data_IF_551684360563
#
_entry.id   IF_551684360563
#
_cell.length_a   1.000
_cell.length_b   1.000
_cell.length_c   1.000
_cell.angle_alpha   90.00
_cell.angle_beta   90.00
_cell.angle_gamma   90.00
#
_symmetry.space_group_name_H-M   'P 1'
#
loop_
_entity.id
_entity.type
_entity.pdbx_description
1 polymer ?
#
# COMPACT_ATOMS: atom_id res chain seq x y z
N UNK A 1 -15.43 -8.08 -14.80
CA UNK A 1 -16.46 -8.80 -14.55
C UNK A 1 -17.59 -8.53 -15.36
N UNK A 2 -17.95 -7.12 -15.91
CA UNK A 2 -18.91 -6.69 -17.25
C UNK A 2 -18.62 -7.26 -18.41
N UNK A 3 -17.23 -7.69 -18.40
CA UNK A 3 -17.20 -7.79 -20.30
C UNK A 3 -16.56 -9.44 -20.14
N UNK A 4 -17.00 -10.44 -18.87
CA UNK A 4 -16.81 -12.01 -18.72
C UNK A 4 -17.10 -12.69 -20.23
N UNK A 5 -18.26 -12.09 -20.45
CA UNK A 5 -18.64 -12.97 -22.57
C UNK A 5 -18.43 -12.26 -23.37
N UNK A 6 -17.56 -11.07 -23.38
CA UNK A 6 -16.63 -11.10 -24.28
C UNK A 6 -15.41 -9.82 -23.99
N UNK A 7 -14.41 -10.77 -23.36
CA UNK A 7 -13.39 -9.84 -23.00
C UNK A 7 -12.26 -9.04 -24.17
N UNK A 8 -11.85 -7.95 -23.20
CA UNK A 8 -11.60 -6.70 -24.29
C UNK A 8 -10.20 -6.57 -24.11
N UNK A 9 -9.69 -7.52 -23.16
CA UNK A 9 -7.83 -7.97 -23.22
C UNK A 9 -7.16 -9.58 -23.44
N UNK A 10 -6.15 -9.33 -23.44
CA UNK A 10 -5.43 -10.82 -23.44
C UNK A 10 -4.83 -10.76 -21.84
N UNK A 11 -4.14 -9.83 -21.61
CA UNK A 11 -3.34 -9.86 -20.53
C UNK A 11 -4.00 -9.30 -19.46
N UNK A 12 -4.38 -9.30 -18.38
CA UNK A 12 -4.83 -8.44 -17.12
C UNK A 12 -3.18 -7.90 -15.99
N UNK A 13 -2.94 -6.71 -16.82
CA UNK A 13 -1.84 -6.03 -15.28
C UNK A 13 -2.78 -5.11 -15.15
N UNK A 14 -1.98 -5.43 -13.38
CA UNK A 14 -2.68 -4.06 -12.51
C UNK A 14 -1.61 -4.22 -11.43
N UNK A 15 -1.48 -3.69 -10.23
CA UNK A 15 -0.29 -3.79 -9.55
C UNK A 15 -0.76 -3.98 -8.07
N UNK A 16 -2.18 -4.70 -7.62
CA UNK A 16 -2.44 -5.12 -6.71
C UNK A 16 -3.25 -6.14 -6.73
N UNK A 17 -2.93 -7.40 -6.05
CA UNK A 17 -3.72 -8.57 -5.69
C UNK A 17 -5.17 -9.08 -5.79
N UNK A 18 -5.85 -8.70 -5.05
CA UNK A 18 -7.26 -8.48 -4.55
C UNK A 18 -8.24 -8.76 -6.22
N UNK A 19 -7.69 -7.84 -6.96
CA UNK A 19 -9.03 -8.16 -8.30
C UNK A 19 -8.35 -9.26 -8.88
N UNK A 20 -6.86 -9.26 -9.54
CA UNK A 20 -6.43 -10.93 -9.61
C UNK A 20 -6.98 -12.07 -9.22
N UNK A 21 -7.35 -12.11 -7.89
CA UNK A 21 -8.22 -13.24 -7.05
C UNK A 21 -9.59 -13.09 -6.99
N UNK A 22 -10.13 -12.03 -7.47
CA UNK A 22 -11.06 -12.21 -7.66
C UNK A 22 -11.41 -12.66 -9.19
N UNK A 23 -10.94 -12.24 -10.08
CA UNK A 23 -10.65 -12.94 -11.29
C UNK A 23 -10.80 -14.42 -11.52
N UNK A 24 -9.52 -14.84 -10.90
CA UNK A 24 -9.25 -16.52 -10.31
C UNK A 24 -10.32 -17.49 -9.95
N UNK A 25 -11.16 -16.57 -8.86
CA UNK A 25 -11.98 -17.53 -8.10
C UNK A 25 -13.73 -16.96 -9.11
N UNK A 26 -13.20 -16.15 -10.09
CA UNK A 26 -14.69 -16.51 -10.85
C UNK A 26 -14.28 -17.56 -12.53
N UNK A 27 -13.18 -17.77 -12.17
CA UNK A 27 -13.18 -18.84 -13.13
C UNK A 27 -12.95 -18.00 -14.56
N UNK A 28 -11.68 -16.79 -14.39
CA UNK A 28 -11.77 -15.86 -15.46
C UNK A 28 -10.22 -15.41 -16.23
N UNK A 29 -9.33 -16.48 -15.81
CA UNK A 29 -8.12 -15.90 -16.05
C UNK A 29 -7.91 -17.59 -16.74
N UNK A 30 -7.24 -17.01 -18.07
CA UNK A 30 -6.48 -18.34 -18.73
C UNK A 30 -5.47 -19.01 -17.87
N UNK A 31 -5.14 -20.39 -18.10
CA UNK A 31 -3.28 -20.80 -17.33
C UNK A 31 -2.20 -20.84 -18.13
N UNK A 32 -1.45 -20.34 -17.75
CA UNK A 32 -0.28 -20.11 -18.99
C UNK A 32 0.58 -20.15 -17.83
N UNK A 33 1.75 -21.61 -17.95
CA UNK A 33 2.88 -21.29 -17.21
C UNK A 33 4.11 -20.93 -18.01
N UNK A 34 4.84 -19.91 -17.32
CA UNK A 34 5.65 -19.20 -18.58
C UNK A 34 6.99 -19.98 -17.84
N UNK A 35 7.62 -20.30 -19.11
CA UNK A 35 9.24 -21.05 -18.23
C UNK A 35 9.92 -20.19 -17.38
N UNK A 36 9.76 -18.71 -17.51
CA UNK A 36 10.29 -18.18 -16.45
C UNK A 36 9.83 -17.91 -15.27
N UNK A 37 8.58 -18.87 -14.98
CA UNK A 37 8.00 -18.69 -13.53
C UNK A 37 9.09 -19.63 -12.34
N UNK A 38 9.18 -20.24 -13.27
CA UNK A 38 10.59 -21.61 -12.43
C UNK A 38 11.79 -20.78 -11.56
N UNK A 39 11.51 -19.03 -11.75
CA UNK A 39 12.36 -18.63 -11.08
C UNK A 39 12.23 -17.73 -10.05
N UNK A 40 11.01 -17.71 -10.59
CA UNK A 40 9.96 -16.89 -9.60
C UNK A 40 10.01 -17.34 -8.02
N UNK A 41 9.65 -16.63 -6.89
CA UNK A 41 9.25 -17.28 -5.62
C UNK A 41 7.89 -17.83 -5.43
N UNK A 42 8.07 -19.26 -4.71
CA UNK A 42 6.72 -19.51 -4.95
C UNK A 42 5.19 -19.33 -4.70
N UNK A 43 5.81 -18.54 -3.49
CA UNK A 43 4.20 -17.13 -2.83
C UNK A 43 3.97 -16.52 -3.33
N UNK A 44 4.77 -15.99 -4.67
CA UNK A 44 3.95 -14.55 -5.98
C UNK A 44 3.71 -15.54 -7.10
N UNK A 45 3.38 -16.70 -7.12
CA UNK A 45 2.92 -17.55 -8.17
C UNK A 45 1.20 -17.91 -7.97
N UNK A 46 0.86 -17.72 -8.59
CA UNK A 46 -0.81 -19.11 -8.01
C UNK A 46 -0.25 -20.34 -8.07
N UNK A 47 -1.41 -21.06 -6.95
CA UNK A 47 -1.37 -22.50 -7.36
C UNK A 47 -1.77 -23.43 -8.21
N UNK A 48 -2.24 -22.53 -9.10
CA UNK A 48 -3.33 -22.65 -10.50
C UNK A 48 -2.75 -22.54 -11.62
N UNK A 49 -1.49 -21.55 -11.25
CA UNK A 49 -0.98 -21.13 -12.65
C UNK A 49 -1.14 -19.79 -13.28
N UNK A 50 -2.76 -19.43 -12.66
CA UNK A 50 -3.70 -18.68 -13.41
C UNK A 50 -3.00 -16.87 -13.08
N UNK A 51 -1.93 -16.93 -12.34
CA UNK A 51 -1.37 -15.26 -12.17
C UNK A 51 0.07 -15.38 -11.90
N UNK A 52 0.75 -14.57 -12.21
CA UNK A 52 2.34 -14.32 -11.53
C UNK A 52 2.63 -12.76 -11.26
N UNK A 53 3.25 -12.49 -10.04
CA UNK A 53 3.82 -11.59 -9.47
C UNK A 53 4.79 -11.08 -10.12
N UNK A 54 4.69 -9.87 -10.32
CA UNK A 54 6.12 -9.19 -11.34
C UNK A 54 6.77 -8.35 -10.62
N UNK A 55 6.26 -8.07 -9.81
CA UNK A 55 7.02 -7.09 -8.71
C UNK A 55 6.78 -6.93 -7.40
N UNK A 56 7.52 -6.96 -6.20
CA UNK A 56 7.37 -6.75 -4.78
C UNK A 56 6.74 -5.33 -4.33
N UNK A 57 5.93 -4.62 -3.83
CA UNK A 57 6.03 -2.73 -3.56
C UNK A 57 5.49 -3.41 -2.38
N UNK A 58 6.04 -2.35 -1.28
CA UNK A 58 5.76 -2.30 0.29
C UNK A 58 5.26 -1.30 0.57
N UNK A 59 4.28 -1.15 1.88
CA UNK A 59 3.64 -0.13 2.08
C UNK A 59 4.62 0.45 3.33
N UNK A 60 4.66 2.02 3.04
CA UNK A 60 5.95 2.81 3.44
C UNK A 60 5.52 3.95 4.46
N UNK A 61 5.80 4.64 5.36
CA UNK A 61 5.63 5.88 5.40
C UNK A 61 6.69 7.03 4.59
N UNK A 62 6.58 7.64 3.76
CA UNK A 62 7.12 8.57 4.15
C UNK A 62 7.23 9.72 4.47
N UNK A 63 8.02 10.65 5.04
CA UNK A 63 8.44 11.75 5.91
C UNK A 63 8.89 12.79 5.74
N UNK A 64 8.68 14.10 5.71
CA UNK A 64 9.30 15.51 5.52
C UNK A 64 10.37 15.61 6.15
N UNK A 65 11.56 15.60 6.06
CA UNK A 65 12.64 16.06 6.94
C UNK A 65 13.12 17.32 7.14
N UNK A 66 12.48 18.10 6.48
CA UNK A 66 12.23 19.27 6.68
C UNK A 66 11.42 20.01 8.29
N UNK A 67 9.91 19.09 8.07
CA UNK A 67 8.93 19.27 9.05
C UNK A 67 9.08 18.08 10.09
N UNK A 68 9.62 17.05 10.26
CA UNK A 68 9.47 16.29 11.10
C UNK A 68 11.17 16.46 11.57
N UNK A 69 11.89 16.19 12.65
CA UNK A 69 12.89 15.67 13.38
C UNK A 69 13.18 14.49 13.32
N UNK A 70 14.15 13.85 12.89
CA UNK A 70 14.64 12.33 12.64
C UNK A 70 14.44 11.75 14.28
N UNK A 71 14.52 12.88 15.41
CA UNK A 71 13.83 12.07 16.74
C UNK A 71 12.64 11.99 16.82
N UNK A 72 11.60 12.71 16.00
CA UNK A 72 10.27 12.41 15.97
C UNK A 72 9.58 11.42 15.19
N UNK A 73 10.76 11.03 14.00
CA UNK A 73 10.18 10.44 13.09
C UNK A 73 9.33 9.32 13.23
N UNK A 74 8.52 8.87 12.74
CA UNK A 74 7.32 7.55 13.00
C UNK A 74 8.26 6.74 12.61
N UNK A 75 7.71 5.41 12.77
CA UNK A 75 8.05 3.77 12.90
C UNK A 75 7.16 2.63 12.87
N UNK A 76 5.80 3.71 13.12
CA UNK A 76 4.46 2.36 13.44
C UNK A 76 3.58 3.17 12.41
N UNK A 77 2.69 2.10 11.72
CA UNK A 77 1.45 2.52 11.17
C UNK A 77 0.55 3.47 12.56
N UNK A 78 0.59 2.78 13.58
CA UNK A 78 0.06 3.25 14.43
C UNK A 78 0.14 4.93 14.97
N UNK A 79 1.39 5.40 14.65
CA UNK A 79 1.53 7.06 15.05
C UNK A 79 0.71 8.08 13.85
N UNK A 80 0.12 7.40 12.85
CA UNK A 80 -0.61 7.54 12.59
C UNK A 80 -1.63 8.05 13.06
N UNK A 81 -2.20 7.57 14.29
CA UNK A 81 -2.83 8.14 15.82
C UNK A 81 -2.58 9.11 16.17
N UNK A 82 -1.19 9.47 16.48
CA UNK A 82 -0.61 10.39 17.46
C UNK A 82 -0.98 11.71 17.43
N UNK A 83 -1.88 12.30 18.34
CA UNK A 83 -2.33 13.31 18.11
C UNK A 83 -1.64 14.81 18.18
N UNK A 84 -0.09 14.40 18.48
CA UNK A 84 1.07 15.60 18.06
C UNK A 84 0.47 15.54 16.45
N UNK A 85 0.39 14.58 15.49
CA UNK A 85 0.32 15.10 13.96
C UNK A 85 -0.95 14.81 13.53
N UNK A 86 -2.25 15.71 14.37
CA UNK A 86 -3.54 15.93 14.04
C UNK A 86 -3.56 16.69 12.87
N UNK A 87 -4.45 16.52 11.67
CA UNK A 87 -4.39 17.07 10.77
C UNK A 87 -3.64 16.95 9.12
N UNK A 88 -2.08 16.57 9.98
CA UNK A 88 -0.94 16.68 9.21
C UNK A 88 -0.37 15.59 8.75
N UNK A 89 -1.58 14.29 8.48
CA UNK A 89 -0.89 12.83 8.36
C UNK A 89 -1.84 12.89 6.84
N UNK A 90 -1.12 11.67 5.89
CA UNK A 90 -1.98 11.59 4.90
C UNK A 90 -2.11 9.99 4.42
N UNK A 91 -3.36 9.86 3.98
CA UNK A 91 -3.24 8.40 3.45
C UNK A 91 -4.43 8.63 2.05
N UNK A 92 -4.11 7.21 1.43
CA UNK A 92 -4.79 7.22 -0.01
C UNK A 92 -6.41 6.45 0.30
N UNK A 93 -7.40 7.02 -0.29
CA UNK A 93 -8.11 6.66 0.10
C UNK A 93 -8.21 5.18 -0.29
N UNK A 94 -8.82 4.13 0.81
CA UNK A 94 -8.84 2.65 0.80
C UNK A 94 -10.28 1.87 0.42
N UNK A 95 -10.55 2.69 -0.94
CA UNK A 95 -11.56 1.94 -1.93
C UNK A 95 -11.28 1.45 -3.12
N UNK A 96 -9.63 1.29 -3.32
CA UNK A 96 -9.07 0.58 -4.91
C UNK A 96 -7.84 0.61 -4.63
N UNK A 97 -6.99 0.04 -5.53
CA UNK A 97 -5.58 0.12 -5.87
C UNK A 97 -5.47 -0.97 -4.23
N UNK A 98 -3.77 -0.19 -4.06
CA UNK A 98 -3.11 -0.92 -3.69
C UNK A 98 -3.54 -0.89 -1.65
N UNK A 99 -4.09 0.68 -1.93
CA UNK A 99 -4.91 1.19 -0.24
C UNK A 99 -5.97 0.33 0.08
N UNK A 100 -6.46 -0.54 -1.02
CA UNK A 100 -7.68 -1.08 -0.65
C UNK A 100 -7.34 -2.81 -0.07
N UNK A 101 -6.21 -2.90 -1.54
CA UNK A 101 -5.56 -4.17 -0.15
C UNK A 101 -4.88 -4.43 0.71
N UNK A 102 -4.00 -3.22 1.23
CA UNK A 102 -3.74 -3.20 2.70
C UNK A 102 -4.74 -2.61 3.95
N UNK A 103 -5.87 -2.12 3.32
CA UNK A 103 -7.03 -2.24 3.93
C UNK A 103 -7.48 -3.68 4.49
N UNK A 104 -7.77 -4.31 3.55
CA UNK A 104 -8.20 -5.69 3.46
C UNK A 104 -7.42 -6.97 4.19
N UNK A 105 -6.20 -6.87 4.35
CA UNK A 105 -4.71 -7.27 4.77
C UNK A 105 -4.98 -6.80 6.36
N UNK A 106 -5.04 -5.41 6.55
CA UNK A 106 -5.39 -5.13 8.35
C UNK A 106 -6.41 -5.77 8.90
N UNK A 107 -7.65 -5.61 8.04
CA UNK A 107 -9.11 -6.51 8.37
C UNK A 107 -8.86 -7.88 8.56
N UNK A 108 -7.78 -8.85 8.01
CA UNK A 108 -7.49 -10.01 8.11
C UNK A 108 -6.35 -10.24 8.89
N UNK A 109 -5.70 -9.54 9.41
CA UNK A 109 -4.41 -9.57 10.66
C UNK A 109 -5.10 -9.09 11.76
N UNK A 110 -5.65 -8.05 11.67
CA UNK A 110 -6.16 -7.62 13.17
C UNK A 110 -7.90 -8.02 13.08
N UNK A 111 -8.68 -8.50 12.71
CA UNK A 111 -10.09 -8.79 13.09
C UNK A 111 -10.51 -7.31 12.54
N UNK A 112 -11.71 -7.91 12.59
CA UNK A 112 -12.38 -6.46 12.27
C UNK A 112 -12.95 -5.60 13.13
N UNK A 113 -13.05 -5.56 14.66
CA UNK A 113 -13.25 -4.44 15.88
C UNK A 113 -12.04 -4.07 15.73
N UNK A 114 -11.05 -4.46 15.77
CA UNK A 114 -9.41 -3.61 15.78
C UNK A 114 -9.49 -2.42 14.35
N UNK A 115 -9.32 -3.68 13.00
CA UNK A 115 -9.06 -2.81 12.27
C UNK A 115 -9.84 -1.38 11.77
N UNK A 116 -11.94 -2.10 12.14
CA UNK A 116 -12.74 -0.51 12.24
C UNK A 116 -12.25 0.61 12.81
N UNK A 117 -11.73 -0.03 14.08
CA UNK A 117 -11.23 0.80 15.18
C UNK A 117 -10.15 2.03 14.73
N UNK A 118 -9.36 1.37 14.17
CA UNK A 118 -7.95 2.19 13.43
C UNK A 118 -8.56 3.05 12.14
N UNK A 119 -9.52 2.77 11.76
CA UNK A 119 -10.48 3.68 10.98
C UNK A 119 -10.79 4.43 11.13
N UNK A 120 -11.84 4.66 12.20
CA UNK A 120 -12.61 5.48 13.06
C UNK A 120 -11.24 6.66 13.65
N UNK A 121 -10.61 6.08 14.12
CA UNK A 121 -9.24 6.96 15.16
C UNK A 121 -8.25 7.66 14.10
N UNK A 122 -8.38 7.12 13.01
CA UNK A 122 -7.90 8.00 11.60
C UNK A 122 -8.37 9.28 11.30
N UNK A 123 -9.51 8.50 11.41
CA UNK A 123 -11.03 9.94 11.44
C UNK A 123 -10.52 10.91 12.30
N UNK A 124 -10.98 10.66 13.16
CA UNK A 124 -10.55 11.20 14.28
C UNK A 124 -9.46 11.92 14.54
N UNK A 125 -8.32 11.29 14.21
CA UNK A 125 -6.90 12.04 14.19
C UNK A 125 -6.69 13.13 12.80
N UNK A 126 -7.82 13.49 12.03
CA UNK A 126 -8.36 14.48 11.13
C UNK A 126 -7.04 13.80 9.93
N UNK A 127 -6.74 12.42 9.66
CA UNK A 127 -6.22 11.98 8.93
C UNK A 127 -6.40 12.35 7.31
N UNK A 128 -5.45 13.33 6.55
CA UNK A 128 -6.09 13.76 5.11
C UNK A 128 -6.16 12.20 4.35
N UNK A 129 -7.04 11.90 3.65
CA UNK A 129 -8.24 10.81 3.22
C UNK A 129 -7.53 11.36 1.67
N UNK A 130 -6.38 11.38 0.71
CA UNK A 130 -5.92 12.01 -0.85
C UNK A 130 -6.56 10.85 -1.70
N UNK A 131 -6.62 11.42 -3.05
CA UNK A 131 -7.16 10.61 -4.59
C UNK A 131 -5.99 9.27 -4.51
N UNK A 132 -4.75 9.60 -3.87
CA UNK A 132 -4.40 8.24 -4.51
C UNK A 132 -2.91 7.76 -3.63
N UNK A 133 -1.65 7.47 -3.68
CA UNK A 133 -0.50 7.20 -2.93
C UNK A 133 0.56 8.19 -3.63
N UNK A 134 0.60 8.52 -4.88
CA UNK A 134 1.19 9.53 -5.69
C UNK A 134 0.85 10.85 -4.78
N UNK A 135 -0.30 10.80 -4.73
CA UNK A 135 -0.67 12.25 -4.28
C UNK A 135 -0.03 12.41 -2.61
N UNK A 136 -0.13 11.11 -2.12
CA UNK A 136 0.20 11.60 -0.56
C UNK A 136 1.51 11.93 -0.51
N UNK A 137 2.68 11.09 -1.31
CA UNK A 137 3.96 11.14 -1.41
C UNK A 137 3.87 12.61 -1.91
N UNK A 138 3.41 13.43 -2.78
CA UNK A 138 3.51 15.01 -3.55
C UNK A 138 3.06 15.43 -2.24
N UNK A 139 2.10 15.30 -1.51
CA UNK A 139 1.97 16.44 -0.16
C UNK A 139 2.87 16.39 0.43
N UNK A 140 3.48 14.98 0.81
CA UNK A 140 4.50 15.10 1.89
C UNK A 140 5.44 16.11 1.23
N UNK A 141 6.50 15.33 0.04
CA UNK A 141 7.31 16.37 -0.07
C UNK A 141 7.31 17.73 -0.06
N UNK A 142 6.14 18.38 -0.25
CA UNK A 142 5.83 19.32 -0.39
C UNK A 142 5.91 20.40 0.86
N UNK A 143 5.84 19.71 1.84
CA UNK A 143 5.80 19.57 3.22
C UNK A 143 4.46 20.03 3.79
N UNK A 144 3.46 19.85 3.06
CA UNK A 144 2.13 20.41 3.30
C UNK A 144 1.49 19.19 4.49
N UNK A 145 2.29 17.64 4.66
CA UNK A 145 1.75 16.63 5.77
C UNK A 145 2.87 16.60 6.06
N UNK A 146 3.19 16.21 7.06
CA UNK A 146 4.19 16.10 8.23
C UNK A 146 4.71 14.31 7.35
N UNK A 147 3.78 13.52 7.46
CA UNK A 147 3.97 12.30 6.74
C UNK A 147 2.99 11.91 6.11
N UNK A 148 2.87 10.52 5.62
CA UNK A 148 1.80 9.62 5.55
C UNK A 148 2.21 8.21 4.62
N UNK A 149 1.12 7.60 4.75
CA UNK A 149 1.10 6.03 3.84
C UNK A 149 1.32 6.03 2.50
N UNK A 150 1.72 5.49 1.82
CA UNK A 150 1.98 5.13 0.60
C UNK A 150 3.09 3.79 -0.07
N UNK A 151 2.57 3.51 -1.28
CA UNK A 151 3.46 2.66 -1.97
C UNK A 151 5.12 3.29 -2.17
N UNK A 152 6.33 2.11 -1.89
CA UNK A 152 7.36 2.49 -1.87
C UNK A 152 7.95 3.19 -3.18
N UNK A 153 7.04 2.52 -4.83
CA UNK A 153 7.67 3.21 -5.55
C UNK A 153 7.86 4.84 -5.75
N UNK A 154 6.25 4.87 -5.01
CA UNK A 154 5.99 6.81 -4.96
C UNK A 154 6.84 7.45 -4.40
N UNK A 155 7.24 6.98 -2.99
CA UNK A 155 8.22 7.30 -2.26
C UNK A 155 9.76 7.63 -2.79
N UNK A 156 10.17 6.69 -3.62
CA UNK A 156 11.35 5.99 -3.84
C UNK A 156 11.63 7.52 -4.87
N UNK A 157 10.32 7.81 -6.04
CA UNK A 157 10.41 8.67 -7.00
C UNK A 157 10.41 10.35 -6.39
N UNK A 158 10.15 10.43 -5.03
CA UNK A 158 10.13 11.87 -4.34
C UNK A 158 11.31 11.67 -4.09
N UNK A 159 12.36 10.45 -3.38
CA UNK A 159 13.34 11.09 -2.40
C UNK A 159 14.38 10.67 -3.52
N UNK A 160 14.31 9.55 -4.62
CA UNK A 160 15.80 9.68 -5.46
C UNK A 160 15.84 10.11 -6.59
N UNK A 161 14.51 10.10 -6.64
CA UNK A 161 14.37 10.87 -9.12
C UNK A 161 14.29 12.33 -8.44
N UNK A 162 13.41 13.03 -7.37
CA UNK A 162 13.04 14.26 -7.34
C UNK A 162 14.31 15.03 -6.08
N UNK A 163 14.76 14.09 -5.55
CA UNK A 163 15.83 14.45 -5.19
C UNK A 163 14.69 15.38 -3.75
N UNK A 164 13.42 15.46 -3.51
CA UNK A 164 12.88 16.21 -2.19
C UNK A 164 13.33 15.63 -0.57
N UNK A 165 12.93 16.75 0.45
CA UNK A 165 13.79 16.32 1.25
C UNK A 165 12.84 15.32 2.60
N UNK A 166 12.79 13.88 1.71
CA UNK A 166 11.88 13.09 2.16
C UNK A 166 12.50 11.80 3.02
N UNK A 167 12.54 11.06 4.08
CA UNK A 167 12.57 9.75 4.21
C UNK A 167 11.85 9.14 3.90
N UNK A 168 12.27 7.48 4.16
CA UNK A 168 11.41 6.39 3.50
C UNK A 168 11.50 5.82 5.16
N UNK A 169 10.54 5.30 5.37
CA UNK A 169 10.23 4.66 6.85
C UNK A 169 9.57 3.31 6.67
N UNK A 170 10.16 1.87 6.67
CA UNK A 170 9.94 0.84 6.67
C UNK A 170 8.69 1.01 8.25
N UNK A 171 7.21 0.60 8.32
CA UNK A 171 6.91 0.95 9.70
C UNK A 171 7.37 -0.92 10.05
N UNK A 172 6.83 -0.95 11.33
CA UNK A 172 6.73 -2.09 12.08
C UNK A 172 7.82 -3.08 12.68
N UNK A 173 9.18 -2.75 11.85
CA UNK A 173 10.24 -3.41 11.91
C UNK A 173 10.24 -4.18 12.90
N UNK A 174 9.79 -4.37 14.03
CA UNK A 174 10.11 -5.13 15.36
C UNK A 174 9.75 -6.25 14.91
N UNK A 175 10.66 -7.20 15.88
CA UNK A 175 10.50 -8.88 15.96
C UNK A 175 9.55 -9.55 15.52
N UNK A 176 8.42 -8.65 16.71
CA UNK A 176 6.42 -9.16 16.58
C UNK A 176 5.98 -8.22 16.37
N UNK A 177 6.26 -7.70 15.27
CA UNK A 177 5.54 -5.97 14.95
C UNK A 177 5.29 -7.09 13.13
N UNK A 178 4.17 -6.38 12.62
CA UNK A 178 3.30 -6.41 11.25
C UNK A 178 4.28 -6.29 10.12
N UNK A 179 5.58 -5.56 10.44
CA UNK A 179 5.68 -5.23 8.88
C UNK A 179 5.62 -3.65 8.47
N UNK A 180 5.59 -4.33 7.16
CA UNK A 180 5.40 -3.88 5.98
C UNK A 180 3.97 -4.54 5.29
N UNK A 181 3.06 -4.90 6.29
CA UNK A 181 1.64 -5.43 5.58
C UNK A 181 1.37 -5.09 4.41
N UNK A 182 1.04 -6.29 3.92
CA UNK A 182 0.85 -5.96 1.79
C UNK A 182 -0.19 -5.01 1.37
#
# INVERSE_FOLDING_TARGET
MAERSRPRCDVFWNNEILNTLRLEKAGLLDVYTSPEAAHYPQQFVSPSGAWHGLAARARVLIVNTEVVAAADAPDSIDDLLDPRWKGRIGVAKPLFGTTATHAACLFAAWGDDKAKDFFRRLKANEVQVLSGNKQVAQAVSAGRLAFGLTDTDDAYIEREIRKSPVSIVFPDQGAEQPGTLF
#
